data_IF_629557837712
#
_entry.id   IF_629557837712
#
_cell.length_a   1.000
_cell.length_b   1.000
_cell.length_c   1.000
_cell.angle_alpha   90.00
_cell.angle_beta   90.00
_cell.angle_gamma   90.00
#
_symmetry.space_group_name_H-M   'P 1'
#
loop_
_entity.id
_entity.type
_entity.pdbx_description
1 polymer ?
#
# COMPACT_ATOMS: atom_id res chain seq x y z
N UNK A 1 11.56 4.37 13.21
CA UNK A 1 11.57 5.89 13.11
C UNK A 1 10.93 6.75 13.56
N UNK A 2 11.03 7.48 13.15
CA UNK A 2 10.19 9.07 13.66
C UNK A 2 9.23 9.58 12.45
N UNK A 3 9.88 9.21 11.04
CA UNK A 3 8.89 9.31 9.93
C UNK A 3 8.72 8.13 8.97
N UNK A 4 7.50 7.81 8.99
CA UNK A 4 6.75 6.79 8.17
C UNK A 4 6.74 7.55 6.91
N UNK A 5 7.26 7.34 6.12
CA UNK A 5 7.77 7.98 4.61
C UNK A 5 5.67 7.48 3.77
N UNK A 6 5.02 6.46 4.21
CA UNK A 6 4.29 6.09 3.19
C UNK A 6 2.99 7.33 3.52
N UNK A 7 2.99 7.42 4.67
CA UNK A 7 2.08 8.48 5.47
C UNK A 7 2.51 10.09 4.87
N UNK A 8 3.84 10.30 4.88
CA UNK A 8 4.24 11.73 4.30
C UNK A 8 3.99 12.20 2.80
N UNK A 9 4.40 10.74 1.83
CA UNK A 9 3.90 10.80 0.52
C UNK A 9 1.96 10.69 0.55
N UNK A 10 1.44 10.08 1.43
CA UNK A 10 0.11 10.27 1.16
C UNK A 10 -0.47 12.07 1.51
N UNK A 11 0.32 12.37 2.85
CA UNK A 11 -0.16 13.84 3.19
C UNK A 11 -0.13 14.87 2.01
N UNK A 12 1.61 14.67 0.71
CA UNK A 12 1.78 15.36 0.19
C UNK A 12 0.90 15.57 -0.73
N UNK A 13 -0.21 14.29 -1.28
CA UNK A 13 -0.94 14.33 -2.18
C UNK A 13 -1.93 15.04 -1.81
N UNK A 14 -2.91 14.70 -0.30
CA UNK A 14 -4.01 15.43 0.35
C UNK A 14 -4.09 16.82 0.43
N UNK A 15 -2.64 17.01 0.97
CA UNK A 15 -2.54 18.79 1.07
C UNK A 15 -2.66 19.64 -0.65
N UNK A 16 -2.31 19.29 -1.65
CA UNK A 16 -2.43 19.40 -2.79
C UNK A 16 -3.83 19.56 -3.18
N UNK A 17 -4.68 18.24 -2.72
CA UNK A 17 -6.18 18.13 -3.01
C UNK A 17 -6.93 19.15 -2.15
N UNK A 18 -6.31 19.42 -1.20
CA UNK A 18 -6.99 20.65 -0.04
C UNK A 18 -7.04 21.78 -0.20
N UNK A 19 -5.86 22.24 -1.02
CA UNK A 19 -5.55 23.48 -1.35
C UNK A 19 -6.65 23.84 -2.33
N UNK A 20 -6.38 23.39 -3.49
CA UNK A 20 -7.41 22.58 -4.84
C UNK A 20 -8.84 22.96 -3.63
N UNK A 21 -9.44 22.34 -3.14
CA UNK A 21 -10.80 22.30 -2.17
C UNK A 21 -11.27 23.96 -1.97
N UNK A 22 -9.85 24.68 -1.11
CA UNK A 22 -9.90 25.46 -0.28
C UNK A 22 -9.81 26.84 -1.45
N UNK A 23 -9.24 26.63 -2.42
CA UNK A 23 -9.81 27.80 -3.41
C UNK A 23 -11.09 27.64 -4.04
N UNK A 24 -11.81 27.06 -3.79
CA UNK A 24 -13.21 26.68 -4.79
C UNK A 24 -13.97 28.19 -4.46
N UNK A 25 -14.94 28.51 -5.13
CA UNK A 25 -15.69 30.25 -5.06
C UNK A 25 -16.51 29.68 -3.24
N UNK A 26 -16.66 28.38 -3.55
CA UNK A 26 -18.00 28.23 -2.54
C UNK A 26 -17.13 28.09 -1.29
N UNK A 27 -15.71 27.87 -1.00
CA UNK A 27 -15.63 27.86 0.30
C UNK A 27 -14.02 29.29 0.49
N UNK A 28 -13.56 29.50 -0.60
CA UNK A 28 -12.90 31.05 -0.49
C UNK A 28 -11.96 30.75 0.54
N UNK A 29 -10.70 30.12 0.96
CA UNK A 29 -10.21 29.88 1.97
C UNK A 29 -8.52 30.71 1.51
N UNK A 30 -8.16 31.09 0.54
CA UNK A 30 -6.71 31.30 -0.11
C UNK A 30 -5.95 31.48 0.61
N UNK A 31 -5.85 31.79 2.08
CA UNK A 31 -4.55 31.47 3.19
C UNK A 31 -4.42 30.28 3.66
N UNK A 32 -5.27 29.46 3.92
CA UNK A 32 -5.37 28.45 4.31
C UNK A 32 -4.89 27.24 3.18
N UNK A 33 -5.32 27.91 1.75
CA UNK A 33 -4.78 26.82 0.45
C UNK A 33 -3.29 27.04 0.35
N UNK A 34 -2.35 28.38 0.23
CA UNK A 34 -1.52 28.79 0.65
C UNK A 34 -0.19 28.24 1.18
N UNK A 35 -1.25 27.92 2.51
CA UNK A 35 -0.27 27.30 3.60
C UNK A 35 -0.51 25.64 3.66
N UNK A 36 -1.35 25.09 2.84
CA UNK A 36 -1.30 23.76 2.59
C UNK A 36 -0.05 23.66 1.77
N UNK A 37 -0.19 24.42 0.69
CA UNK A 37 0.93 24.03 -0.55
C UNK A 37 2.20 24.41 0.00
N UNK A 38 2.68 25.47 1.02
CA UNK A 38 3.56 25.40 2.10
C UNK A 38 4.49 24.27 2.44
N UNK A 39 3.27 23.75 2.80
CA UNK A 39 3.77 22.64 3.68
C UNK A 39 3.56 21.28 2.82
N UNK A 40 2.89 20.96 2.02
CA UNK A 40 3.17 20.09 0.88
C UNK A 40 4.73 20.56 0.27
N UNK A 41 5.32 21.26 -0.33
CA UNK A 41 6.52 21.50 -0.92
C UNK A 41 7.50 21.56 0.02
N UNK A 42 7.24 21.76 1.37
CA UNK A 42 8.60 21.19 2.30
C UNK A 42 8.71 19.74 2.70
N UNK A 43 7.24 18.97 2.70
CA UNK A 43 7.47 17.67 3.14
C UNK A 43 7.57 16.62 1.82
N UNK A 44 7.16 16.89 0.28
CA UNK A 44 8.28 17.17 -0.50
C UNK A 44 9.37 17.38 -0.92
N UNK A 45 10.05 18.53 -0.40
CA UNK A 45 11.22 18.27 -0.59
C UNK A 45 11.73 17.52 0.22
N UNK A 46 11.60 17.45 2.07
CA UNK A 46 12.58 16.27 2.54
C UNK A 46 11.93 14.65 1.93
N UNK A 47 10.73 14.27 1.78
CA UNK A 47 10.93 12.64 1.03
C UNK A 47 12.02 12.70 -0.50
N UNK A 48 12.01 13.87 -1.08
CA UNK A 48 13.24 13.53 -2.26
C UNK A 48 14.77 14.12 -1.61
N UNK A 49 14.73 14.35 -0.67
CA UNK A 49 16.07 14.26 0.43
C UNK A 49 15.95 12.89 1.16
N UNK A 50 15.07 12.74 1.77
CA UNK A 50 15.50 11.62 2.68
C UNK A 50 14.83 9.91 2.60
N UNK A 51 13.70 10.25 1.85
CA UNK A 51 12.95 9.31 1.87
C UNK A 51 13.37 8.12 0.40
N UNK A 52 14.31 8.69 -0.40
CA UNK A 52 14.90 7.84 -1.70
C UNK A 52 15.89 7.42 -0.58
N UNK A 53 15.88 5.95 -1.24
CA UNK A 53 17.26 5.16 -0.38
C UNK A 53 17.92 4.58 -2.44
N UNK A 54 19.50 4.35 -1.83
CA UNK A 54 19.91 3.31 -3.07
C UNK A 54 20.13 1.84 -2.19
N UNK A 55 19.48 1.32 -3.00
CA UNK A 55 19.40 -0.42 -2.79
C UNK A 55 20.65 -1.23 -3.84
N UNK A 56 21.53 -1.69 -3.61
CA UNK A 56 22.26 -2.88 -4.26
C UNK A 56 21.87 -3.49 -5.26
N UNK A 57 20.65 -4.30 -4.86
CA UNK A 57 19.72 -5.11 -5.57
C UNK A 57 18.81 -4.65 -6.60
N UNK A 58 17.94 -3.45 -5.78
CA UNK A 58 16.79 -2.77 -6.75
C UNK A 58 16.95 -1.64 -7.11
N UNK A 59 18.32 -0.68 -6.92
CA UNK A 59 18.76 0.21 -7.23
C UNK A 59 17.94 1.24 -6.45
N UNK A 60 17.06 2.17 -6.95
CA UNK A 60 16.57 3.25 -6.12
C UNK A 60 15.14 2.79 -5.39
N UNK A 61 15.09 2.97 -4.32
CA UNK A 61 13.22 2.43 -3.99
C UNK A 61 12.91 3.44 -2.81
N UNK A 62 12.18 3.57 -2.36
CA UNK A 62 11.56 4.29 -0.77
C UNK A 62 11.65 3.71 0.12
N UNK A 63 12.45 4.38 0.93
CA UNK A 63 12.43 3.70 2.51
C UNK A 63 10.80 3.55 3.19
N UNK A 64 10.80 2.65 4.26
CA UNK A 64 9.31 2.65 5.00
C UNK A 64 9.38 3.58 6.04
N UNK A 65 10.60 3.53 7.00
CA UNK A 65 10.96 4.85 7.90
C UNK A 65 11.95 5.53 7.30
N UNK A 66 12.40 6.33 8.05
CA UNK A 66 13.58 7.69 7.59
C UNK A 66 14.13 7.87 8.98
N UNK A 67 15.21 8.24 9.46
CA UNK A 67 15.13 9.58 10.56
C UNK A 67 15.41 10.65 10.33
N UNK A 68 15.96 11.64 8.99
CA UNK A 68 16.33 12.03 8.50
C UNK A 68 18.11 12.49 8.57
N UNK A 69 18.62 11.87 8.85
CA UNK A 69 20.14 11.80 9.31
C UNK A 69 20.97 10.21 8.65
N UNK A 70 20.21 10.09 7.54
CA UNK A 70 20.57 8.58 6.71
C UNK A 70 20.83 7.28 7.49
N UNK A 71 19.69 6.96 8.05
CA UNK A 71 19.37 5.71 8.69
C UNK A 71 17.98 5.91 8.62
N UNK A 72 17.36 4.10 7.96
CA UNK A 72 16.19 3.58 7.56
C UNK A 72 16.12 2.25 7.43
N UNK A 73 14.47 2.04 7.55
CA UNK A 73 14.03 1.04 7.40
C UNK A 73 13.56 0.04 6.41
N UNK A 74 13.78 -0.80 5.74
CA UNK A 74 13.52 -1.28 4.66
C UNK A 74 12.19 -2.33 5.01
N UNK A 75 11.25 -2.47 4.77
CA UNK A 75 9.93 -3.19 5.43
C UNK A 75 8.83 -2.65 4.35
N UNK A 76 8.05 -3.02 4.35
CA UNK A 76 5.81 -2.67 4.44
C UNK A 76 5.29 -3.51 5.23
N UNK A 77 4.38 -2.92 5.38
CA UNK A 77 3.34 -3.07 6.51
C UNK A 77 2.08 -3.63 5.58
N UNK A 78 0.92 -4.24 6.04
CA UNK A 78 -0.26 -4.49 5.60
C UNK A 78 -0.92 -3.65 5.14
N UNK A 79 -1.06 -2.82 6.61
CA UNK A 79 -1.85 -1.78 7.32
C UNK A 79 -1.58 -0.44 5.63
N UNK A 80 -2.39 0.59 5.70
CA UNK A 80 -2.59 1.59 4.58
C UNK A 80 -2.39 2.13 5.54
N UNK A 81 -1.81 3.94 5.72
CA UNK A 81 -0.43 3.91 4.49
C UNK A 81 0.35 2.88 4.38
N UNK A 82 1.12 2.10 3.12
CA UNK A 82 1.78 1.56 3.05
C UNK A 82 2.63 1.85 2.05
N UNK A 83 3.97 1.28 1.73
CA UNK A 83 4.61 0.99 0.10
C UNK A 83 4.36 0.92 -0.76
N UNK A 84 3.35 -0.30 -0.62
CA UNK A 84 2.65 -1.59 -1.96
C UNK A 84 1.25 -1.00 -2.00
N UNK A 85 0.64 0.35 -0.97
CA UNK A 85 -0.38 0.94 -1.37
C UNK A 85 -0.27 2.38 -1.99
N UNK A 86 0.74 2.81 -2.18
CA UNK A 86 1.19 4.14 -2.37
C UNK A 86 0.26 4.90 -4.12
N UNK A 87 0.56 4.05 -4.90
CA UNK A 87 -0.57 4.54 -6.08
C UNK A 87 -2.23 4.51 -5.92
N UNK A 88 -2.55 3.40 -5.00
CA UNK A 88 -4.02 3.42 -4.80
C UNK A 88 -4.02 4.87 -4.08
N UNK A 89 -3.26 5.36 -2.90
CA UNK A 89 -3.40 6.58 -2.44
C UNK A 89 -3.25 7.80 -3.20
N UNK A 90 -2.98 7.53 -4.48
CA UNK A 90 -2.59 8.93 -5.24
C UNK A 90 -1.35 9.31 -5.05
N UNK A 91 -0.43 8.58 -4.73
CA UNK A 91 0.68 9.18 -3.91
C UNK A 91 2.15 9.12 -4.86
N UNK A 92 2.07 8.28 -6.01
CA UNK A 92 2.74 8.47 -7.02
C UNK A 92 2.27 7.04 -8.05
N UNK A 93 2.37 7.81 -9.42
CA UNK A 93 1.98 6.46 -10.27
C UNK A 93 2.74 5.17 -10.58
N UNK A 94 1.33 4.08 -11.05
CA UNK A 94 1.75 2.82 -10.92
C UNK A 94 3.23 2.37 -11.54
N UNK A 95 3.26 2.73 -12.82
CA UNK A 95 4.44 3.03 -13.46
C UNK A 95 5.06 3.83 -13.36
N UNK A 96 5.29 4.34 -12.26
CA UNK A 96 7.02 5.15 -11.76
C UNK A 96 8.07 4.11 -11.51
N UNK A 97 9.27 4.40 -12.19
CA UNK A 97 10.40 3.45 -11.90
C UNK A 97 10.91 3.44 -10.46
N UNK A 98 10.22 4.29 -9.84
CA UNK A 98 11.23 4.11 -7.92
C UNK A 98 10.18 3.59 -7.69
N UNK A 99 8.88 3.58 -7.68
CA UNK A 99 7.68 2.43 -7.30
C UNK A 99 7.80 0.99 -7.60
N UNK A 100 8.37 0.50 -8.83
CA UNK A 100 8.43 -0.41 -9.25
C UNK A 100 9.36 -1.47 -8.50
N UNK A 101 10.61 -0.26 -8.49
CA UNK A 101 11.59 -1.06 -7.61
C UNK A 101 11.26 -1.13 -6.57
N UNK A 102 10.17 -0.07 -5.42
CA UNK A 102 10.34 -0.47 -4.04
C UNK A 102 9.56 -1.83 -4.41
N UNK A 103 8.47 -2.02 -5.21
CA UNK A 103 7.23 -2.77 -5.22
C UNK A 103 7.83 -4.17 -5.46
N UNK A 104 8.95 -4.60 -5.81
CA UNK A 104 10.10 -5.75 -6.02
C UNK A 104 10.50 -5.85 -4.72
N UNK A 105 10.76 -5.06 -4.15
CA UNK A 105 11.65 -5.32 -2.52
C UNK A 105 10.40 -5.54 -1.81
N UNK A 106 9.35 -5.04 -1.72
CA UNK A 106 8.17 -5.02 -0.34
C UNK A 106 7.50 -6.67 -0.91
N UNK A 107 7.58 -6.76 -2.34
CA UNK A 107 7.02 -8.26 -3.03
C UNK A 107 7.79 -9.38 -2.54
N UNK A 108 9.26 -9.35 -1.83
CA UNK A 108 10.21 -10.25 -2.11
C UNK A 108 10.70 -10.79 -0.61
N UNK A 109 11.75 -11.11 -0.75
CA UNK A 109 12.12 -11.72 1.04
C UNK A 109 12.61 -11.01 1.83
N UNK A 110 13.07 -9.95 0.67
CA UNK A 110 13.35 -8.57 1.35
C UNK A 110 12.80 -7.94 2.49
N UNK A 111 11.60 -8.01 2.23
CA UNK A 111 10.43 -7.60 3.19
C UNK A 111 10.44 -9.13 4.07
N UNK A 112 10.78 -8.52 5.51
CA UNK A 112 10.62 -8.92 6.35
C UNK A 112 9.18 -9.57 6.93
N UNK A 113 8.05 -8.96 6.39
CA UNK A 113 6.71 -9.13 6.73
C UNK A 113 6.32 -9.95 5.05
N UNK A 114 6.84 -10.16 4.22
CA UNK A 114 6.58 -10.93 3.21
C UNK A 114 6.48 -12.59 3.25
N UNK A 115 5.33 -13.17 3.16
CA UNK A 115 5.16 -14.35 3.42
C UNK A 115 4.65 -15.14 2.71
N UNK A 116 5.20 -16.33 2.45
CA UNK A 116 5.00 -17.11 1.13
C UNK A 116 4.60 -18.65 1.42
N UNK A 117 3.67 -19.50 1.77
CA UNK A 117 3.68 -20.33 2.00
C UNK A 117 2.64 -21.39 0.83
N UNK A 118 2.12 -22.44 1.60
CA UNK A 118 0.98 -23.39 0.80
C UNK A 118 -0.59 -22.80 0.31
N UNK A 119 -1.06 -21.59 1.34
CA UNK A 119 -2.24 -21.35 1.23
C UNK A 119 -2.07 -19.96 0.64
N UNK A 120 -1.08 -19.36 0.12
CA UNK A 120 -1.26 -18.24 -0.13
C UNK A 120 0.32 -17.58 -0.22
N UNK A 121 0.51 -16.33 -0.79
CA UNK A 121 1.39 -15.37 -0.43
C UNK A 121 1.21 -13.62 -0.45
N UNK A 122 1.72 -12.97 0.73
CA UNK A 122 1.40 -11.53 0.38
C UNK A 122 2.23 -10.80 1.41
N UNK A 123 1.72 -9.45 2.12
CA UNK A 123 2.40 -8.89 3.45
C UNK A 123 1.60 -9.52 4.44
N UNK A 124 2.13 -9.19 5.53
CA UNK A 124 1.48 -9.35 6.61
C UNK A 124 1.37 -8.10 7.39
N UNK A 125 2.19 -8.50 8.83
CA UNK A 125 2.59 -7.18 9.53
C UNK A 125 2.91 -7.75 11.47
N UNK A 126 3.44 -6.72 12.17
CA UNK A 126 4.14 -6.86 13.44
C UNK A 126 2.85 -6.99 14.38
N UNK A 127 1.52 -6.91 13.55
CA UNK A 127 0.43 -6.96 14.69
C UNK A 127 -0.29 -8.42 14.70
N UNK A 128 0.12 -9.13 14.05
CA UNK A 128 -0.79 -10.49 13.89
C UNK A 128 0.11 -11.92 13.86
N UNK A 129 1.65 -11.22 14.11
CA UNK A 129 2.47 -12.71 14.65
C UNK A 129 3.01 -12.58 13.23
N UNK A 130 3.81 -13.61 13.24
CA UNK A 130 4.74 -14.09 11.85
C UNK A 130 4.08 -14.90 11.22
N UNK A 131 4.55 -15.36 10.20
CA UNK A 131 3.81 -16.20 9.06
C UNK A 131 2.16 -16.48 8.76
N UNK A 132 1.94 -14.88 8.85
CA UNK A 132 0.48 -14.39 9.18
C UNK A 132 0.12 -13.32 7.94
N UNK A 133 -0.68 -13.19 6.69
CA UNK A 133 -0.60 -12.63 5.18
C UNK A 133 -1.83 -11.84 5.58
N UNK A 134 -2.44 -10.68 5.13
CA UNK A 134 -3.45 -9.68 5.56
C UNK A 134 -3.84 -10.08 4.19
N UNK A 135 -5.48 -10.02 4.02
CA UNK A 135 -5.87 -10.07 2.78
C UNK A 135 -5.86 -8.87 1.77
N UNK A 136 -5.86 -7.95 2.93
CA UNK A 136 -5.74 -6.28 2.45
C UNK A 136 -4.41 -6.07 1.74
N UNK A 137 -2.87 -6.57 1.27
CA UNK A 137 -2.17 -6.84 1.07
C UNK A 137 -1.93 -6.95 -0.25
N UNK A 138 -2.78 -8.57 -0.63
CA UNK A 138 -3.70 -8.90 -1.93
C UNK A 138 -4.46 -8.33 -2.53
N UNK A 139 -4.96 -7.54 -1.80
CA UNK A 139 -5.99 -6.84 -2.39
C UNK A 139 -5.27 -5.63 -3.14
N UNK A 140 -4.80 -4.96 -2.07
CA UNK A 140 -3.33 -3.54 -2.66
C UNK A 140 -2.47 -3.93 -3.85
N UNK A 141 -2.00 -5.47 -3.68
CA UNK A 141 -1.43 -6.02 -4.90
C UNK A 141 -2.29 -5.56 -6.37
N UNK A 142 -3.48 -6.47 -6.47
CA UNK A 142 -4.50 -6.46 -7.28
C UNK A 142 -4.69 -4.74 -7.55
N UNK A 143 -4.90 -3.63 -6.79
CA UNK A 143 -5.23 -2.89 -7.17
C UNK A 143 -4.40 -1.81 -8.03
N UNK A 144 -3.28 -2.24 -7.92
CA UNK A 144 -2.19 -1.14 -7.90
C UNK A 144 -0.74 -1.87 -8.95
N UNK A 145 -1.50 -3.32 -9.42
CA UNK A 145 -1.08 -3.59 -10.85
C UNK A 145 -1.22 -3.29 -11.66
N UNK A 146 -0.34 -3.54 -13.21
CA UNK A 146 -0.50 -3.31 -14.21
C UNK A 146 -0.75 -4.11 -15.23
N UNK A 147 -0.37 -5.83 -14.61
CA UNK A 147 -0.07 -6.84 -15.13
C UNK A 147 -1.21 -7.72 -14.82
N UNK A 148 -2.44 -7.85 -15.78
CA UNK A 148 -3.49 -9.38 -15.58
C UNK A 148 -3.52 -10.56 -15.01
N UNK A 149 -2.24 -10.94 -15.60
CA UNK A 149 -1.48 -12.03 -14.70
C UNK A 149 -1.14 -11.94 -13.30
N UNK A 150 -1.09 -11.05 -12.82
CA UNK A 150 -0.43 -11.13 -11.29
C UNK A 150 -2.33 -10.39 -10.68
N UNK A 151 -2.79 -9.55 -11.25
CA UNK A 151 -4.51 -9.48 -10.60
C UNK A 151 -4.88 -10.47 -10.49
N UNK A 152 -4.83 -11.62 -11.70
CA UNK A 152 -6.18 -12.67 -11.76
C UNK A 152 -5.57 -13.90 -10.20
N UNK A 153 -3.97 -14.02 -10.10
CA UNK A 153 -3.40 -14.52 -9.08
C UNK A 153 -3.73 -13.70 -8.17
N UNK A 154 -4.11 -12.72 -7.70
CA UNK A 154 -4.13 -12.16 -6.51
C UNK A 154 -5.62 -12.52 -6.14
N UNK A 155 -6.35 -12.52 -7.02
CA UNK A 155 -8.09 -12.93 -7.11
C UNK A 155 -7.95 -13.97 -7.19
N UNK A 156 -7.78 -14.99 -7.62
CA UNK A 156 -7.57 -16.39 -6.62
C UNK A 156 -7.60 -16.49 -5.98
N UNK A 157 -5.92 -15.86 -5.23
CA UNK A 157 -5.69 -16.04 -3.54
C UNK A 157 -7.05 -16.10 -2.51
N UNK A 158 -7.08 -14.50 -2.67
CA UNK A 158 -8.36 -14.29 -2.12
C UNK A 158 -9.20 -15.09 -1.75
N UNK A 159 -9.82 -15.64 -2.61
CA UNK A 159 -11.16 -16.82 -3.45
C UNK A 159 -10.76 -17.88 -2.52
N UNK A 160 -9.74 -18.58 -1.96
CA UNK A 160 -9.28 -19.67 -2.04
C UNK A 160 -8.94 -19.73 0.00
N UNK A 161 -8.84 -18.04 0.46
CA UNK A 161 -8.39 -17.92 1.55
C UNK A 161 -8.94 -17.41 2.86
N UNK A 162 -10.55 -17.42 2.00
CA UNK A 162 -11.76 -17.32 2.97
C UNK A 162 -12.23 -18.19 3.97
N UNK A 163 -12.08 -19.27 3.99
CA UNK A 163 -11.70 -20.36 4.63
C UNK A 163 -13.14 -21.29 4.99
N UNK A 164 -13.88 -20.64 4.09
CA UNK A 164 -15.54 -21.41 3.77
C UNK A 164 -16.61 -20.09 4.02
N UNK A 165 -15.90 -18.99 4.64
CA UNK A 165 -16.55 -18.32 5.61
C UNK A 165 -17.27 -16.67 4.68
N UNK A 166 -17.08 -16.85 3.33
CA UNK A 166 -17.49 -16.06 2.59
C UNK A 166 -17.04 -14.46 2.45
N UNK A 167 -16.06 -14.13 3.68
CA UNK A 167 -15.26 -13.17 4.20
C UNK A 167 -14.08 -12.77 3.99
N UNK A 168 -13.42 -11.65 3.69
CA UNK A 168 -11.57 -11.16 4.13
C UNK A 168 -11.68 -11.13 5.01
N UNK A 169 -10.30 -12.28 6.21
CA UNK A 169 -10.48 -12.01 7.35
C UNK A 169 -9.36 -10.59 7.96
N UNK A 170 -8.80 -10.66 8.84
CA UNK A 170 -7.75 -9.25 9.30
C UNK A 170 -6.79 -10.15 8.74
N UNK A 171 -6.34 -11.17 9.02
CA UNK A 171 -5.13 -12.25 8.42
C UNK A 171 -5.21 -13.56 8.51
N UNK A 172 -4.47 -14.33 7.73
CA UNK A 172 -4.26 -15.68 7.84
C UNK A 172 -3.15 -16.09 7.85
N UNK A 173 -2.95 -17.43 8.22
CA UNK A 173 -1.28 -18.17 8.11
C UNK A 173 -0.99 -18.41 6.41
N UNK A 174 0.15 -18.85 6.40
CA UNK A 174 0.65 -18.58 4.97
C UNK A 174 0.53 -20.05 4.47
N UNK A 175 0.80 -21.30 5.40
CA UNK A 175 0.09 -22.57 5.13
C UNK A 175 -1.06 -22.97 5.42
N UNK A 176 -2.29 -22.30 6.34
CA UNK A 176 -3.45 -22.95 6.52
C UNK A 176 -4.47 -21.80 6.69
N UNK A 177 -4.90 -21.81 5.87
CA UNK A 177 -6.07 -20.46 5.54
C UNK A 177 -6.94 -20.49 6.76
N UNK A 178 -7.18 -21.92 7.21
CA UNK A 178 -8.27 -21.82 8.48
C UNK A 178 -8.19 -21.12 9.20
N UNK A 179 -6.83 -21.16 10.11
CA UNK A 179 -5.60 -20.38 11.33
C UNK A 179 -5.91 -19.05 10.40
N UNK A 180 -6.82 -18.02 11.25
CA UNK A 180 -7.08 -16.75 10.97
C UNK A 180 -7.39 -15.89 12.01
N UNK A 181 -7.50 -14.52 11.86
CA UNK A 181 -7.61 -14.00 12.83
C UNK A 181 -8.86 -13.19 12.40
N UNK A 182 -9.96 -12.69 13.28
CA UNK A 182 -11.18 -11.73 12.92
C UNK A 182 -11.74 -12.41 11.90
N UNK A 183 -13.01 -13.22 11.94
CA UNK A 183 -13.45 -14.05 10.32
C UNK A 183 -14.03 -12.94 9.50
N UNK A 184 -14.29 -11.55 10.00
CA UNK A 184 -14.58 -10.37 9.13
C UNK A 184 -14.22 -9.01 9.83
N UNK A 185 -13.19 -8.90 8.67
CA UNK A 185 -12.56 -7.25 9.01
C UNK A 185 -12.98 -6.25 7.95
N UNK A 186 -13.83 -5.23 8.71
CA UNK A 186 -14.42 -3.99 7.97
C UNK A 186 -13.58 -3.63 6.77
N UNK A 187 -12.24 -3.53 6.83
CA UNK A 187 -11.00 -3.22 5.83
C UNK A 187 -11.09 -3.42 5.03
N UNK A 188 -10.69 -4.88 4.93
CA UNK A 188 -10.21 -5.99 3.92
C UNK A 188 -11.36 -6.44 3.01
N UNK A 189 -12.54 -6.25 3.77
CA UNK A 189 -14.14 -6.75 3.24
C UNK A 189 -14.38 -5.58 1.94
N UNK A 190 -14.17 -4.23 2.86
CA UNK A 190 -14.54 -2.53 1.73
C UNK A 190 -13.44 -2.38 0.82
N UNK A 191 -12.28 -2.83 0.97
CA UNK A 191 -11.07 -3.00 -0.28
C UNK A 191 -11.37 -3.88 -1.15
N UNK A 192 -11.93 -5.22 -0.39
CA UNK A 192 -12.36 -6.78 -1.39
C UNK A 192 -13.15 -5.82 -2.41
N UNK A 193 -14.65 -5.42 -1.88
CA UNK A 193 -15.24 -4.43 -2.84
C UNK A 193 -15.40 -3.42 -3.61
N UNK A 194 -14.25 -2.65 -3.49
CA UNK A 194 -13.55 -1.50 -4.20
C UNK A 194 -13.26 -2.48 -5.15
N UNK A 195 -11.86 -3.15 -5.25
CA UNK A 195 -11.36 -4.29 -5.85
C UNK A 195 -12.47 -4.74 -7.13
N UNK A 196 -13.28 -5.70 -6.51
CA UNK A 196 -14.31 -6.23 -7.91
C UNK A 196 -15.15 -5.49 -8.33
N UNK A 197 -15.49 -4.07 -7.49
CA UNK A 197 -15.71 -3.10 -8.75
C UNK A 197 -15.12 -2.23 -9.73
N UNK A 198 -13.72 -2.12 -9.10
CA UNK A 198 -12.67 -2.23 -10.17
C UNK A 198 -12.90 -2.70 -11.02
N UNK A 199 -12.18 -3.75 -10.67
CA UNK A 199 -12.27 -4.87 -12.32
C UNK A 199 -13.42 -4.63 -12.77
N UNK A 200 -14.61 -4.85 -12.29
CA UNK A 200 -16.02 -4.50 -13.52
C UNK A 200 -15.82 -3.92 -14.18
N UNK A 201 -15.46 -2.77 -14.12
CA UNK A 201 -15.54 -1.37 -14.54
C UNK A 201 -14.49 -1.51 -15.72
N UNK A 202 -13.07 -1.82 -15.22
CA UNK A 202 -11.86 -1.67 -16.16
C UNK A 202 -11.17 -3.03 -16.72
N UNK A 203 -11.92 -4.16 -16.48
CA UNK A 203 -11.41 -5.59 -16.55
C UNK A 203 -12.01 -6.34 -16.73
N UNK A 204 -13.58 -6.23 -16.92
CA UNK A 204 -14.73 -7.39 -16.81
C UNK A 204 -14.30 -8.74 -17.15
N UNK A 205 -13.28 -8.83 -17.78
CA UNK A 205 -12.78 -10.36 -18.46
C UNK A 205 -11.99 -10.95 -17.57
N UNK A 206 -11.18 -10.19 -16.09
CA UNK A 206 -10.50 -11.05 -15.11
C UNK A 206 -11.37 -12.05 -14.14
N UNK A 207 -12.59 -11.48 -13.67
CA UNK A 207 -13.70 -12.07 -13.00
C UNK A 207 -14.13 -13.14 -13.28
#
# INVERSE_FOLDING_TARGET
>A
LPYLVPSNMFAINILGKMAELLQLPSVNEPALAKRALALKAQVQAAFQKHGIIQHQQFGKIIGFEVNGYGSFHMMDDANVPSLLSLPYLGAIEPNNPLYLNTRKLVLSENNPFFYKGKAGEGIGGPHTGADTIWPMSIILRAITSVDDKEITHCVRNLMQTHAGTGFMHESFHKDDATKFTRKWFAWANTLFGELIYKLHQEKPGLL
#
